data_IF_196202257455
#
_entry.id   IF_196202257455
#
_cell.length_a   1.000
_cell.length_b   1.000
_cell.length_c   1.000
_cell.angle_alpha   90.00
_cell.angle_beta   90.00
_cell.angle_gamma   90.00
#
_symmetry.space_group_name_H-M   'P 1'
#
loop_
_entity.id
_entity.type
_entity.pdbx_description
1 polymer ?
#
# COMPACT_ATOMS: atom_id res chain seq x y z
N UNK A 1 -27.96 -33.26 16.76
CA UNK A 1 -26.90 -33.66 16.20
C UNK A 1 -27.09 -32.26 15.07
N UNK A 2 -26.19 -31.09 15.50
CA UNK A 2 -26.24 -30.52 15.68
C UNK A 2 -24.93 -30.15 14.17
N UNK A 3 -25.69 -29.52 12.77
CA UNK A 3 -24.54 -29.34 12.14
C UNK A 3 -24.33 -28.09 12.19
N UNK A 4 -22.60 -28.57 11.72
CA UNK A 4 -21.61 -27.49 12.18
C UNK A 4 -21.87 -26.49 10.79
N UNK A 5 -21.94 -25.47 11.77
CA UNK A 5 -22.07 -23.98 11.22
C UNK A 5 -21.08 -24.01 9.89
N UNK A 6 -21.66 -23.58 8.84
CA UNK A 6 -20.39 -23.57 7.59
C UNK A 6 -20.19 -21.74 7.43
N UNK A 7 -18.77 -22.09 8.12
CA UNK A 7 -18.19 -20.82 8.33
C UNK A 7 -17.25 -20.71 6.87
N UNK A 8 -18.34 -20.15 5.99
CA UNK A 8 -18.04 -19.45 4.94
C UNK A 8 -16.60 -18.88 4.87
N UNK A 9 -15.57 -18.98 4.57
CA UNK A 9 -14.60 -18.15 4.94
C UNK A 9 -14.24 -16.70 3.59
N UNK A 10 -14.80 -15.75 4.28
CA UNK A 10 -15.22 -14.28 3.43
C UNK A 10 -13.86 -13.95 3.38
N UNK A 11 -13.30 -14.06 2.17
CA UNK A 11 -12.00 -13.02 1.72
C UNK A 11 -11.78 -12.18 2.63
N UNK A 12 -10.97 -11.75 3.73
CA UNK A 12 -11.14 -10.88 4.45
C UNK A 12 -10.73 -9.00 3.18
N UNK A 13 -11.10 -8.09 3.92
CA UNK A 13 -11.28 -6.63 3.30
C UNK A 13 -9.93 -6.48 3.44
N UNK A 14 -9.37 -5.46 2.71
CA UNK A 14 -8.07 -5.37 2.11
C UNK A 14 -7.49 -4.36 4.42
N UNK A 15 -8.46 -3.62 4.56
CA UNK A 15 -8.28 -3.12 5.58
C UNK A 15 -8.03 -4.26 7.02
N UNK A 16 -8.90 -5.56 6.69
CA UNK A 16 -8.31 -6.65 8.21
C UNK A 16 -7.09 -7.47 7.61
N UNK A 17 -6.97 -7.64 6.18
CA UNK A 17 -5.84 -7.99 5.86
C UNK A 17 -4.46 -7.52 6.02
N UNK A 18 -4.29 -6.21 6.10
CA UNK A 18 -3.34 -5.49 6.09
C UNK A 18 -3.18 -5.00 7.89
N UNK A 19 -4.14 -4.83 8.66
CA UNK A 19 -4.10 -5.34 10.06
C UNK A 19 -2.96 -6.30 10.61
N UNK A 20 -4.07 -7.31 9.94
CA UNK A 20 -3.21 -8.57 10.27
C UNK A 20 -2.13 -8.69 9.86
N UNK A 21 -1.51 -8.32 8.79
CA UNK A 21 0.14 -8.14 8.61
C UNK A 21 0.80 -7.49 9.11
N UNK A 22 0.16 -6.36 9.44
CA UNK A 22 1.31 -5.33 10.50
C UNK A 22 1.58 -5.98 11.66
N UNK A 23 0.77 -6.59 12.62
CA UNK A 23 0.56 -7.24 14.01
C UNK A 23 2.02 -8.28 13.23
N UNK A 24 1.62 -8.84 12.29
CA UNK A 24 2.80 -10.41 12.11
C UNK A 24 4.21 -9.83 12.26
N UNK A 25 3.94 -8.72 11.16
CA UNK A 25 5.16 -7.55 11.04
C UNK A 25 5.81 -6.48 12.38
N UNK A 26 5.20 -6.77 13.78
CA UNK A 26 5.18 -6.23 14.75
C UNK A 26 5.09 -4.53 14.07
N UNK A 27 4.16 -4.00 13.79
CA UNK A 27 3.93 -2.67 13.30
C UNK A 27 3.03 -2.29 13.58
N UNK A 28 2.29 -0.79 13.78
CA UNK A 28 1.52 -0.05 13.93
C UNK A 28 0.86 -0.35 12.43
N UNK A 29 -0.80 -0.50 12.79
CA UNK A 29 -1.79 -0.44 11.68
C UNK A 29 -1.68 0.77 10.98
N UNK A 30 -1.59 1.15 9.90
CA UNK A 30 -1.48 2.05 8.40
C UNK A 30 -2.66 2.85 8.71
N UNK A 31 -2.91 4.01 9.06
CA UNK A 31 -3.84 4.75 8.70
C UNK A 31 -4.53 5.09 7.33
N UNK A 32 -6.33 5.12 7.19
CA UNK A 32 -6.40 5.47 5.92
C UNK A 32 -5.43 6.69 5.10
N UNK A 33 -5.41 7.66 5.51
CA UNK A 33 -4.83 8.54 5.07
C UNK A 33 -3.11 7.83 4.66
N UNK A 34 -2.32 7.03 5.45
CA UNK A 34 -1.14 7.04 4.92
C UNK A 34 -1.38 5.87 3.56
N UNK A 35 -2.41 5.00 3.72
CA UNK A 35 -2.60 3.89 2.78
C UNK A 35 -3.16 4.70 1.26
N UNK A 36 -3.69 5.88 1.80
CA UNK A 36 -4.66 6.71 0.65
C UNK A 36 -3.05 7.19 -0.10
N UNK A 37 -1.79 7.92 0.45
CA UNK A 37 -0.88 7.94 0.26
C UNK A 37 -0.34 7.20 -0.44
N UNK A 38 0.02 5.86 -0.13
CA UNK A 38 0.75 4.93 -0.65
C UNK A 38 0.49 4.99 -2.42
N UNK A 39 -1.24 4.41 -2.21
CA UNK A 39 -2.26 3.84 -3.07
C UNK A 39 -2.06 5.20 -4.30
N UNK A 40 -1.65 6.43 -4.11
CA UNK A 40 -1.74 7.20 -5.16
C UNK A 40 -0.44 7.45 -5.57
N UNK A 41 0.63 7.49 -4.93
CA UNK A 41 1.98 6.96 -5.15
C UNK A 41 2.00 5.87 -6.33
N UNK A 42 1.56 4.22 -5.77
CA UNK A 42 1.10 3.46 -6.40
C UNK A 42 1.51 3.97 -7.82
N UNK A 43 -0.57 4.36 -7.79
CA UNK A 43 -0.88 4.88 -8.99
C UNK A 43 0.11 5.79 -10.15
N UNK A 44 0.72 6.71 -9.88
CA UNK A 44 1.69 7.12 -10.24
C UNK A 44 2.40 6.44 -10.93
N UNK A 45 3.32 5.54 -10.20
CA UNK A 45 3.94 4.80 -10.72
C UNK A 45 3.64 3.89 -11.78
N UNK A 46 2.48 3.50 -11.73
CA UNK A 46 1.98 2.35 -12.55
C UNK A 46 1.32 2.91 -14.12
N UNK A 47 1.23 4.38 -14.02
CA UNK A 47 0.51 5.19 -14.79
C UNK A 47 1.50 5.67 -15.85
N UNK A 48 2.46 5.98 -15.08
CA UNK A 48 3.99 6.82 -15.77
C UNK A 48 5.26 5.76 -16.10
N UNK A 49 4.68 4.16 -16.13
CA UNK A 49 5.70 2.99 -16.33
C UNK A 49 4.78 2.14 -16.86
N UNK A 50 5.75 0.74 -16.39
CA UNK A 50 4.85 -0.48 -16.75
C UNK A 50 4.52 -0.89 -15.11
N UNK A 51 3.31 -1.48 -15.15
CA UNK A 51 2.81 -1.93 -13.97
C UNK A 51 3.40 -2.90 -12.60
N UNK A 52 4.63 -2.75 -12.82
CA UNK A 52 5.59 -3.57 -11.69
C UNK A 52 6.42 -2.62 -11.26
N UNK A 53 6.23 -1.37 -11.65
CA UNK A 53 6.80 -0.51 -11.00
C UNK A 53 6.03 0.74 -9.75
N UNK A 54 4.73 -0.11 -9.46
CA UNK A 54 4.08 -0.08 -8.57
C UNK A 54 3.98 -0.25 -7.57
N UNK A 55 4.55 -2.04 -7.13
CA UNK A 55 4.64 -2.59 -5.96
C UNK A 55 6.28 -2.36 -5.57
N UNK A 56 7.41 -1.95 -6.56
CA UNK A 56 8.65 -1.93 -6.77
C UNK A 56 8.92 -0.51 -6.07
N UNK A 57 8.12 0.37 -6.06
CA UNK A 57 7.99 1.85 -5.61
C UNK A 57 7.73 1.59 -3.82
N UNK A 58 6.58 1.43 -3.64
CA UNK A 58 5.96 1.13 -2.48
C UNK A 58 7.33 0.39 -1.84
N UNK A 59 7.74 -0.67 -2.04
CA UNK A 59 8.84 -1.21 -1.15
C UNK A 59 10.46 -0.30 -1.46
N UNK A 60 10.37 0.49 -2.30
CA UNK A 60 11.35 1.28 -1.98
C UNK A 60 11.75 2.53 -1.00
N UNK A 61 10.38 2.91 -1.18
CA UNK A 61 9.99 3.83 -0.26
C UNK A 61 9.69 3.34 1.68
N UNK A 62 9.18 2.11 1.68
CA UNK A 62 9.66 1.59 3.02
C UNK A 62 11.31 1.05 3.17
N UNK A 63 11.84 0.43 2.68
CA UNK A 63 13.53 0.56 2.41
C UNK A 63 13.99 1.78 3.08
N UNK A 64 13.61 2.94 2.42
CA UNK A 64 14.04 4.22 2.76
C UNK A 64 13.59 5.13 4.08
N UNK A 65 12.20 4.42 4.35
CA UNK A 65 12.09 5.12 5.66
C UNK A 65 11.48 5.99 6.01
N UNK A 66 10.49 6.86 4.74
CA UNK A 66 10.34 8.06 4.54
C UNK A 66 8.92 7.48 4.81
N UNK A 67 7.57 8.56 5.61
CA UNK A 67 6.50 8.85 5.67
C UNK A 67 5.59 8.62 4.23
N UNK A 68 4.45 7.61 3.73
CA UNK A 68 4.07 8.21 2.60
C UNK A 68 3.69 9.32 1.92
N UNK A 69 3.49 10.60 3.18
CA UNK A 69 3.18 11.49 2.85
C UNK A 69 3.90 12.48 2.26
N UNK A 70 5.33 12.10 2.18
CA UNK A 70 6.70 13.33 2.31
C UNK A 70 7.02 11.88 0.70
N UNK A 71 6.63 10.72 0.91
CA UNK A 71 7.03 9.87 0.03
C UNK A 71 6.55 10.26 -1.81
N UNK A 72 4.77 10.59 -1.88
CA UNK A 72 3.59 10.93 -2.37
C UNK A 72 4.82 12.53 -3.33
N UNK A 73 4.85 13.33 -2.19
CA UNK A 73 5.60 14.46 -2.66
C UNK A 73 6.07 14.42 -3.06
N UNK A 74 7.79 13.73 -3.21
CA UNK A 74 8.97 13.24 -3.91
C UNK A 74 8.72 12.63 -5.44
N UNK A 75 7.80 11.43 -5.09
CA UNK A 75 7.18 11.25 -6.53
C UNK A 75 6.82 11.81 -7.43
N UNK A 76 5.55 12.80 -7.03
CA UNK A 76 5.08 13.68 -7.85
C UNK A 76 6.06 14.79 -8.38
N UNK A 77 7.10 15.20 -7.73
CA UNK A 77 8.32 16.08 -8.07
C UNK A 77 9.37 15.74 -8.93
N UNK A 78 9.57 13.69 -8.71
CA UNK A 78 10.23 13.38 -9.76
C UNK A 78 9.46 12.91 -11.06
N UNK A 79 8.07 12.92 -11.26
CA UNK A 79 7.70 12.50 -12.13
C UNK A 79 7.43 14.03 -13.03
N UNK A 80 7.17 15.36 -12.51
CA UNK A 80 6.70 16.40 -12.92
C UNK A 80 8.25 17.01 -13.28
N UNK A 81 9.24 16.79 -13.01
CA UNK A 81 10.20 17.20 -13.16
C UNK A 81 11.08 15.60 -14.36
N UNK A 82 10.21 14.87 -14.80
CA UNK A 82 11.03 13.74 -15.99
C UNK A 82 9.77 14.22 -16.69
N UNK A 83 8.91 14.59 -17.19
CA UNK A 83 8.09 15.23 -17.93
C UNK A 83 8.31 16.83 -18.71
N UNK A 84 9.17 17.46 -18.06
CA UNK A 84 9.67 18.47 -18.94
C UNK A 84 10.82 18.08 -19.47
#
# INVERSE_FOLDING_TARGET
>A
MDREEDMSEETPSAQQWLEGLAKELNLPDPSTEEINNLLDLAGIAAHSSERVAAPIACWLIGVAKISPAEALKLVEKYESGRAG
#
